data_IF_916974509356
#
_entry.id   IF_916974509356
#
_cell.length_a   1.000
_cell.length_b   1.000
_cell.length_c   1.000
_cell.angle_alpha   90.00
_cell.angle_beta   90.00
_cell.angle_gamma   90.00
#
_symmetry.space_group_name_H-M   'P 1'
#
loop_
_entity.id
_entity.type
_entity.pdbx_description
1 polymer ?
#
# COMPACT_ATOMS: atom_id res chain seq x y z
N UNK A 1 -5.93 -20.81 -8.62
CA UNK A 1 -6.62 -19.58 -7.99
C UNK A 1 -5.83 -20.23 -6.69
N UNK A 2 -5.45 -18.77 -6.00
CA UNK A 2 -5.07 -18.12 -4.42
C UNK A 2 -6.24 -18.57 -3.82
N UNK A 3 -6.51 -19.24 -2.90
CA UNK A 3 -7.86 -19.44 -1.81
C UNK A 3 -7.69 -17.99 -1.30
N UNK A 4 -9.06 -17.68 -1.58
CA UNK A 4 -9.35 -16.03 -1.47
C UNK A 4 -9.73 -15.50 -0.20
N UNK A 5 -9.55 -17.08 0.54
CA UNK A 5 -9.47 -16.65 1.97
C UNK A 5 -8.18 -16.70 3.03
N UNK A 6 -6.44 -16.77 1.96
CA UNK A 6 -5.43 -16.02 3.19
C UNK A 6 -4.31 -15.27 2.12
N UNK A 7 -4.40 -14.72 3.49
CA UNK A 7 -3.18 -13.24 2.85
C UNK A 7 -1.84 -14.09 2.25
N UNK A 8 -1.12 -13.90 1.47
CA UNK A 8 0.19 -14.17 1.35
C UNK A 8 1.33 -13.41 2.02
N UNK A 9 1.83 -14.44 2.87
CA UNK A 9 2.86 -13.82 3.87
C UNK A 9 3.79 -13.20 4.05
N UNK A 10 3.94 -13.35 2.50
CA UNK A 10 5.39 -12.26 1.94
C UNK A 10 4.79 -10.81 1.57
N UNK A 11 3.60 -10.71 1.13
CA UNK A 11 3.22 -9.17 1.27
C UNK A 11 3.07 -8.31 2.46
N UNK A 12 2.58 -9.15 3.61
CA UNK A 12 2.63 -8.95 5.15
C UNK A 12 4.45 -8.05 5.69
N UNK A 13 5.21 -9.72 5.08
CA UNK A 13 6.70 -9.64 5.85
C UNK A 13 7.19 -8.05 5.11
N UNK A 14 7.35 -7.88 3.86
CA UNK A 14 7.66 -6.80 2.76
C UNK A 14 6.64 -5.44 2.80
N UNK A 15 5.73 -5.45 3.39
CA UNK A 15 4.88 -3.77 3.73
C UNK A 15 4.99 -3.81 5.42
N UNK A 16 5.53 -4.63 6.20
CA UNK A 16 5.99 -4.25 7.66
C UNK A 16 7.32 -3.83 7.72
N UNK A 17 8.41 -4.92 6.90
CA UNK A 17 9.82 -4.12 6.45
C UNK A 17 10.05 -2.85 5.98
N UNK A 18 8.74 -2.50 4.77
CA UNK A 18 9.42 -1.56 4.08
C UNK A 18 8.67 -0.16 4.89
N UNK A 19 7.94 -0.21 5.94
CA UNK A 19 7.20 0.89 6.25
C UNK A 19 8.02 0.70 8.01
N UNK A 20 8.35 -0.15 8.68
CA UNK A 20 9.52 -0.15 9.61
C UNK A 20 10.61 0.82 9.05
N UNK A 21 10.87 1.12 7.77
CA UNK A 21 12.07 1.34 7.43
C UNK A 21 11.86 3.16 7.10
N UNK A 22 10.83 3.45 6.37
CA UNK A 22 10.72 4.72 5.80
C UNK A 22 9.47 5.74 6.53
N UNK A 23 8.81 4.81 7.84
CA UNK A 23 7.92 5.83 8.66
C UNK A 23 8.20 6.03 9.61
N UNK A 24 10.03 6.16 10.01
CA UNK A 24 9.82 6.60 11.11
C UNK A 24 9.39 8.02 11.93
N UNK A 25 10.12 8.30 12.87
CA UNK A 25 9.34 9.36 13.49
C UNK A 25 9.65 10.96 13.15
N UNK A 26 11.38 10.93 12.13
CA UNK A 26 11.60 12.46 11.90
C UNK A 26 10.87 12.50 10.69
N UNK A 27 10.52 11.51 9.45
CA UNK A 27 9.70 11.36 8.36
C UNK A 27 8.17 11.20 8.19
N UNK A 28 7.64 11.07 9.64
CA UNK A 28 6.21 11.75 9.69
C UNK A 28 6.20 12.66 9.96
N UNK A 29 6.87 13.54 11.04
CA UNK A 29 6.42 14.82 11.39
C UNK A 29 7.31 15.94 9.99
N UNK A 30 7.95 15.12 9.13
CA UNK A 30 8.23 16.07 8.03
C UNK A 30 7.35 15.58 6.91
N UNK A 31 6.62 14.65 7.02
CA UNK A 31 5.30 15.11 6.24
C UNK A 31 4.50 15.45 6.45
N UNK A 32 4.01 15.91 8.01
CA UNK A 32 2.87 17.11 8.45
C UNK A 32 3.34 18.27 8.26
N UNK A 33 4.53 18.13 8.59
CA UNK A 33 4.79 19.86 7.81
C UNK A 33 4.96 20.52 6.47
N UNK A 34 5.15 19.28 5.95
CA UNK A 34 5.17 19.20 4.18
C UNK A 34 4.12 19.59 3.73
N UNK A 35 3.40 18.95 4.04
CA UNK A 35 1.86 18.55 3.80
C UNK A 35 1.54 17.23 2.87
N UNK A 36 2.49 16.69 2.54
CA UNK A 36 2.89 15.56 1.83
C UNK A 36 3.77 14.72 2.39
N UNK A 37 3.86 13.40 2.17
CA UNK A 37 4.73 12.28 2.17
C UNK A 37 5.56 11.57 1.16
N UNK A 38 6.16 12.48 0.18
CA UNK A 38 6.51 12.07 -1.05
C UNK A 38 7.96 10.80 -1.21
N UNK A 39 8.63 10.66 -0.45
CA UNK A 39 9.67 9.52 0.03
C UNK A 39 9.06 8.13 0.57
N UNK A 40 8.23 8.69 1.36
CA UNK A 40 7.26 7.49 2.01
C UNK A 40 6.56 6.21 0.90
N UNK A 41 5.46 7.43 0.00
CA UNK A 41 5.17 7.23 -1.20
C UNK A 41 5.68 6.44 -2.54
N UNK A 42 7.01 7.52 -2.72
CA UNK A 42 7.86 6.78 -3.91
C UNK A 42 8.08 5.58 -3.47
N UNK A 43 8.39 5.37 -2.07
CA UNK A 43 9.37 3.53 -1.84
C UNK A 43 7.85 2.73 -1.78
N UNK A 44 6.71 3.54 -1.13
CA UNK A 44 5.53 2.09 -1.51
C UNK A 44 4.86 2.14 -2.73
N UNK A 45 5.02 2.92 -3.72
CA UNK A 45 4.78 2.87 -5.09
C UNK A 45 5.48 1.84 -5.70
N UNK A 46 6.95 1.78 -5.84
CA UNK A 46 7.80 1.07 -6.24
C UNK A 46 7.77 -0.53 -5.58
N UNK A 47 7.08 -0.96 -4.79
CA UNK A 47 6.55 -2.34 -4.51
C UNK A 47 5.47 -2.67 -5.46
N UNK A 48 4.44 -2.04 -6.10
CA UNK A 48 3.09 -2.09 -6.66
C UNK A 48 1.93 -1.95 -5.67
N UNK A 49 2.44 -1.79 -4.29
CA UNK A 49 1.59 -2.16 -3.30
C UNK A 49 0.17 -1.12 -3.48
N UNK A 50 0.51 -0.27 -3.97
CA UNK A 50 -0.73 0.98 -4.59
C UNK A 50 -1.84 0.12 -5.72
N UNK A 51 -1.67 -0.80 -6.26
CA UNK A 51 -2.02 -1.20 -6.96
C UNK A 51 -2.62 -2.58 -6.60
N UNK A 52 -2.45 -3.35 -6.15
CA UNK A 52 -2.34 -4.68 -5.27
C UNK A 52 -3.66 -5.68 -6.02
N UNK A 53 -4.68 -4.65 -5.66
CA UNK A 53 -6.25 -5.27 -5.86
C UNK A 53 -6.65 -5.09 -7.03
N UNK A 54 -6.01 -4.37 -8.08
CA UNK A 54 -5.96 -4.65 -9.60
C UNK A 54 -5.64 -5.82 -10.39
N UNK A 55 -6.28 -5.96 -11.30
CA UNK A 55 -5.85 -7.11 -11.93
C UNK A 55 -4.55 -6.79 -12.73
N UNK A 56 -3.52 -7.68 -13.11
CA UNK A 56 -2.40 -7.21 -14.01
C UNK A 56 -2.80 -6.83 -15.71
N UNK A 57 -3.54 -7.37 -16.18
CA UNK A 57 -4.52 -7.11 -17.27
C UNK A 57 -4.78 -5.64 -17.20
N UNK A 58 -5.24 -5.41 -16.36
CA UNK A 58 -5.72 -3.63 -16.30
C UNK A 58 -4.66 -3.09 -15.83
N UNK A 59 -3.45 -3.40 -15.31
CA UNK A 59 -1.78 -2.89 -15.14
C UNK A 59 -1.71 -2.72 -14.26
N UNK A 60 -2.18 -3.57 -12.78
CA UNK A 60 -1.90 -3.48 -11.18
C UNK A 60 -1.35 -4.78 -11.02
N UNK A 61 -1.35 -5.33 -9.85
CA UNK A 61 -0.36 -6.05 -9.34
C UNK A 61 -0.96 -7.48 -9.46
N UNK A 62 -2.17 -7.81 -9.28
CA UNK A 62 -2.92 -8.95 -9.46
C UNK A 62 -3.36 -9.79 -8.21
N UNK A 63 -3.05 -8.69 -6.80
CA UNK A 63 -3.63 -9.91 -5.47
C UNK A 63 -4.87 -9.46 -5.30
N UNK A 64 -5.58 -10.20 -3.85
CA UNK A 64 -6.50 -10.64 -3.52
C UNK A 64 -7.26 -9.41 -2.65
N UNK A 65 -8.65 -9.00 -2.60
CA UNK A 65 -9.19 -8.67 -1.77
C UNK A 65 -8.67 -8.34 -0.19
N UNK A 66 -7.95 -9.38 -0.21
CA UNK A 66 -7.61 -9.41 1.87
C UNK A 66 -6.40 -9.42 1.72
N UNK A 67 -5.17 -9.12 0.49
CA UNK A 67 -4.31 -8.47 0.63
C UNK A 67 -4.27 -7.47 0.51
N UNK A 68 -4.94 -6.87 -0.28
CA UNK A 68 -4.95 -5.38 0.05
C UNK A 68 -5.19 -4.41 1.26
N UNK A 69 -6.20 -5.07 1.76
CA UNK A 69 -6.75 -5.00 3.42
C UNK A 69 -5.64 -5.20 4.04
N UNK A 70 -4.69 -6.29 4.25
CA UNK A 70 -3.53 -6.71 4.73
C UNK A 70 -2.62 -5.70 4.51
N UNK A 71 -2.44 -4.22 3.46
CA UNK A 71 -1.43 -3.64 3.44
C UNK A 71 -2.18 -2.56 3.79
N UNK A 72 -3.19 -2.06 3.53
CA UNK A 72 -3.93 -0.64 4.33
C UNK A 72 -3.96 -1.25 5.89
N UNK A 73 -4.20 -2.15 6.47
CA UNK A 73 -3.61 -2.84 7.99
C UNK A 73 -2.31 -1.76 8.66
N UNK A 74 -1.34 -2.46 7.26
CA UNK A 74 -0.06 -1.99 8.15
C UNK A 74 0.73 -0.69 7.56
N UNK A 75 -0.25 0.01 6.61
CA UNK A 75 -0.06 1.07 6.12
C UNK A 75 -0.95 2.17 7.41
N UNK A 76 -1.96 1.72 8.36
CA UNK A 76 -2.31 2.30 9.41
C UNK A 76 -1.67 1.78 10.83
N UNK A 77 -1.27 0.60 10.66
CA UNK A 77 -0.35 0.41 11.75
C UNK A 77 1.11 1.02 11.99
N UNK A 78 1.90 1.55 10.86
CA UNK A 78 2.84 2.13 10.99
C UNK A 78 2.66 3.57 10.68
N UNK A 79 1.42 4.77 10.67
CA UNK A 79 0.82 5.61 10.93
C UNK A 79 1.12 6.50 9.72
N UNK A 80 1.44 5.57 8.43
CA UNK A 80 1.97 5.73 6.70
C UNK A 80 1.14 6.96 6.32
N UNK A 81 1.55 8.61 6.34
CA UNK A 81 0.86 9.48 6.09
C UNK A 81 0.65 9.91 4.48
N UNK A 82 0.18 8.31 3.76
CA UNK A 82 -0.06 8.62 1.90
C UNK A 82 -1.83 8.09 1.92
N UNK A 83 -1.83 8.64 0.90
CA UNK A 83 -3.03 8.20 0.09
C UNK A 83 -3.34 6.81 -0.17
N UNK A 84 -2.65 5.75 0.59
CA UNK A 84 -3.18 3.89 0.44
C UNK A 84 -4.29 3.58 -0.37
N UNK A 85 -4.98 4.08 0.48
CA UNK A 85 -6.65 3.75 0.54
C UNK A 85 -7.24 4.17 -0.97
N UNK A 86 -7.18 5.19 -0.67
CA UNK A 86 -7.79 6.38 -1.81
C UNK A 86 -7.01 6.59 -3.55
N UNK A 87 -5.84 6.36 -2.99
CA UNK A 87 -5.32 5.96 -4.69
C UNK A 87 -5.66 4.81 -5.01
N UNK A 88 -5.26 3.13 -4.22
CA UNK A 88 -5.31 2.34 -5.13
C UNK A 88 -6.81 1.59 -5.07
N UNK A 89 -7.26 1.79 -3.75
CA UNK A 89 -8.82 0.97 -3.81
C UNK A 89 -10.16 2.06 -4.70
N UNK A 90 -10.21 3.22 -4.20
CA UNK A 90 -11.27 3.79 -4.57
C UNK A 90 -10.88 4.32 -5.80
N UNK A 91 -9.37 5.13 -6.05
CA UNK A 91 -9.40 5.55 -7.44
C UNK A 91 -8.94 4.32 -8.54
N UNK A 92 -8.41 3.59 -8.34
CA UNK A 92 -7.99 2.41 -9.07
C UNK A 92 -9.34 1.37 -9.37
N UNK A 93 -10.23 1.33 -8.69
CA UNK A 93 -11.15 0.54 -8.73
C UNK A 93 -12.89 1.20 -9.87
N UNK A 94 -12.41 2.58 -9.68
CA UNK A 94 -13.45 3.22 -10.53
C UNK A 94 -12.61 3.72 -11.86
N UNK A 95 -11.51 3.21 -11.78
CA UNK A 95 -10.50 3.57 -13.44
C UNK A 95 -10.44 1.98 -13.51
N UNK A 96 -10.34 1.49 -13.09
CA UNK A 96 -10.23 -0.02 -14.07
C UNK A 96 -11.73 -0.57 -14.53
N UNK A 97 -11.92 -0.61 -15.35
CA UNK A 97 -13.14 -1.16 -16.29
C UNK A 97 -13.18 -2.95 -16.86
#
# INVERSE_FOLDING_TARGET
MSDVSEVDPLITDTADRLFSQVCDHESIQKAEADGQASDIWSAFADTGFPWISISEESGGSGGTLLDALEVLRLVGYHAAPIPAAETGILGGWLMSK
#
